data_IF_465514249128
#
_entry.id   IF_465514249128
#
_cell.length_a   1.000
_cell.length_b   1.000
_cell.length_c   1.000
_cell.angle_alpha   90.00
_cell.angle_beta   90.00
_cell.angle_gamma   90.00
#
_symmetry.space_group_name_H-M   'P 1'
#
loop_
_entity.id
_entity.type
_entity.pdbx_description
1 polymer ?
#
# COMPACT_ATOMS: atom_id res chain seq x y z
N UNK A 1 47.29 2.10 35.20
CA UNK A 1 46.98 2.38 33.43
C UNK A 1 45.23 1.86 33.01
N UNK A 2 44.55 3.36 33.24
CA UNK A 2 42.98 3.08 33.09
C UNK A 2 42.84 3.32 31.36
N UNK A 3 42.19 2.39 30.97
CA UNK A 3 42.06 2.25 29.58
C UNK A 3 40.63 2.76 29.21
N UNK A 4 40.07 4.30 28.95
CA UNK A 4 38.69 4.38 29.51
C UNK A 4 38.41 3.84 27.78
N UNK A 5 37.88 2.96 27.35
CA UNK A 5 37.45 2.70 26.18
C UNK A 5 36.09 3.51 25.86
N UNK A 6 36.25 4.31 24.79
CA UNK A 6 35.23 5.45 24.77
C UNK A 6 33.88 4.68 24.12
N UNK A 7 32.60 5.01 24.35
CA UNK A 7 31.47 3.96 23.94
C UNK A 7 31.23 5.34 22.43
N UNK A 8 31.27 4.31 21.57
CA UNK A 8 31.19 4.78 19.55
C UNK A 8 29.58 5.32 20.01
N UNK A 9 30.07 6.73 20.29
CA UNK A 9 27.99 7.83 20.30
C UNK A 9 27.94 6.98 19.19
N UNK A 10 25.99 6.87 19.22
CA UNK A 10 25.39 5.70 17.91
C UNK A 10 25.61 7.37 17.44
N UNK A 11 25.80 7.98 16.04
CA UNK A 11 25.84 8.93 15.26
C UNK A 11 24.48 8.33 14.22
N UNK A 12 23.37 8.45 15.19
CA UNK A 12 22.02 8.50 13.97
C UNK A 12 21.23 9.48 13.55
N UNK A 13 22.69 10.37 12.93
CA UNK A 13 22.23 11.69 12.12
C UNK A 13 21.90 10.88 10.81
N UNK A 14 21.48 9.96 10.57
CA UNK A 14 20.89 9.44 9.41
C UNK A 14 19.56 10.07 9.21
N UNK A 15 18.95 10.55 8.84
CA UNK A 15 17.61 11.38 8.60
C UNK A 15 17.06 10.08 7.83
N UNK A 16 16.19 9.60 8.84
CA UNK A 16 15.34 8.81 8.30
C UNK A 16 14.90 8.83 7.67
N UNK A 17 14.14 9.17 6.43
CA UNK A 17 13.37 9.86 5.80
C UNK A 17 11.80 10.17 6.71
N UNK A 18 11.42 11.09 7.18
CA UNK A 18 10.40 11.21 8.16
C UNK A 18 9.35 11.15 7.28
N UNK A 19 8.44 10.01 7.46
CA UNK A 19 7.33 10.10 6.12
C UNK A 19 6.10 10.63 7.35
N UNK A 20 5.18 11.48 6.60
CA UNK A 20 3.96 12.18 7.50
C UNK A 20 3.71 11.40 7.68
N UNK A 21 3.20 11.50 9.07
CA UNK A 21 2.71 10.91 10.11
C UNK A 21 1.20 10.09 9.84
N UNK A 22 0.46 11.42 8.92
CA UNK A 22 -0.66 11.29 8.10
C UNK A 22 -0.88 10.22 7.19
N UNK A 23 0.23 10.03 6.54
CA UNK A 23 0.16 8.95 5.24
C UNK A 23 0.09 7.46 6.12
N UNK A 24 0.97 7.36 7.35
CA UNK A 24 1.12 6.14 8.04
C UNK A 24 -0.56 5.75 8.82
N UNK A 25 -0.60 6.58 8.85
CA UNK A 25 -2.25 6.78 9.39
C UNK A 25 -3.29 5.93 7.99
N UNK A 26 -3.03 6.83 7.12
CA UNK A 26 -3.86 5.77 5.90
C UNK A 26 -3.44 4.92 5.65
N UNK A 27 -2.35 4.67 5.56
CA UNK A 27 -2.13 3.21 5.32
C UNK A 27 -2.18 2.01 6.17
N UNK A 28 -2.71 2.58 7.59
CA UNK A 28 -2.78 1.73 8.36
C UNK A 28 -4.64 1.33 8.41
N UNK A 29 -5.03 2.82 7.90
CA UNK A 29 -6.29 2.43 7.45
C UNK A 29 -7.16 1.87 6.02
N UNK A 30 -6.64 1.78 5.14
CA UNK A 30 -6.89 1.30 4.44
C UNK A 30 -6.31 -0.74 4.29
N UNK A 31 -5.50 -1.07 5.59
CA UNK A 31 -5.97 -2.57 5.89
C UNK A 31 -7.01 -3.05 6.50
N UNK A 32 -7.88 -1.70 6.90
CA UNK A 32 -9.46 -2.53 6.85
C UNK A 32 -10.00 -3.00 5.62
N UNK A 33 -9.87 -2.53 4.84
CA UNK A 33 -10.42 -3.05 3.49
C UNK A 33 -10.11 -4.47 3.35
N UNK A 34 -9.54 -5.30 3.90
CA UNK A 34 -8.99 -6.59 3.84
C UNK A 34 -9.99 -7.31 5.18
N UNK A 35 -10.68 -6.92 5.44
CA UNK A 35 -11.79 -7.56 6.21
C UNK A 35 -13.17 -7.00 5.99
N UNK A 36 -13.53 -6.15 4.67
CA UNK A 36 -14.81 -5.88 4.00
C UNK A 36 -15.15 -6.66 3.20
N UNK A 37 -15.89 -7.94 3.53
CA UNK A 37 -15.83 -9.13 1.82
C UNK A 37 -16.93 -8.38 1.15
N UNK A 38 -16.97 -9.01 -0.04
CA UNK A 38 -18.10 -8.65 -1.47
C UNK A 38 -18.81 -9.66 -1.26
N UNK A 39 -19.93 -9.29 -2.16
CA UNK A 39 -20.86 -10.92 -2.71
C UNK A 39 -20.22 -11.36 -3.67
N UNK A 40 -19.11 -11.01 -4.62
CA UNK A 40 -18.41 -11.99 -5.89
C UNK A 40 -17.51 -12.70 -4.89
N UNK A 41 -17.57 -14.14 -5.32
CA UNK A 41 -16.18 -14.71 -4.89
C UNK A 41 -14.85 -14.85 -5.42
N UNK A 42 -13.88 -15.16 -5.11
CA UNK A 42 -12.73 -15.42 -5.66
C UNK A 42 -12.99 -16.64 -7.17
N UNK A 43 -11.51 -16.67 -8.08
CA UNK A 43 -12.22 -17.46 -8.94
C UNK A 43 -12.13 -18.99 -8.52
N UNK A 44 -11.64 -19.43 -7.95
CA UNK A 44 -11.57 -21.08 -7.38
C UNK A 44 -12.82 -20.85 -6.75
N UNK A 45 -14.06 -20.04 -6.10
CA UNK A 45 -15.32 -20.49 -5.48
C UNK A 45 -15.13 -20.71 -3.69
N UNK A 46 -13.74 -20.44 -3.41
CA UNK A 46 -13.11 -21.49 -1.61
C UNK A 46 -14.11 -20.15 -1.11
N UNK A 47 -13.97 -18.94 -1.36
CA UNK A 47 -14.18 -17.65 -0.39
C UNK A 47 -14.90 -16.46 -1.24
N UNK A 48 -15.48 -15.71 -0.48
CA UNK A 48 -15.49 -14.15 -0.89
C UNK A 48 -14.53 -13.56 -0.81
N UNK A 49 -14.64 -12.46 -1.84
CA UNK A 49 -14.10 -11.77 -2.70
C UNK A 49 -13.56 -10.42 -1.02
N UNK A 50 -12.30 -10.11 -0.74
CA UNK A 50 -12.57 -8.37 -0.22
C UNK A 50 -12.55 -7.45 -0.87
N UNK A 51 -12.55 -6.26 -0.10
CA UNK A 51 -12.68 -5.17 -0.83
C UNK A 51 -11.58 -4.38 -1.39
N UNK A 52 -10.56 -4.85 -0.72
CA UNK A 52 -8.42 -4.58 -1.25
C UNK A 52 -8.31 -5.48 -1.65
N UNK A 53 -8.63 -6.75 -2.51
CA UNK A 53 -8.86 -7.54 -3.46
C UNK A 53 -9.05 -7.07 -4.79
N UNK A 54 -10.43 -7.09 -4.93
CA UNK A 54 -11.31 -5.86 -5.73
C UNK A 54 -10.27 -4.69 -5.89
N UNK A 55 -10.13 -3.47 -5.38
CA UNK A 55 -9.78 -2.50 -5.77
C UNK A 55 -8.22 -2.81 -6.77
N UNK A 56 -8.13 -3.62 -5.78
CA UNK A 56 -6.14 -3.84 -6.74
C UNK A 56 -6.46 -4.19 -7.89
N UNK A 57 -7.69 -5.49 -7.99
CA UNK A 57 -7.83 -6.01 -9.52
C UNK A 57 -8.46 -5.02 -10.28
N UNK A 58 -9.21 -3.84 -9.72
CA UNK A 58 -9.56 -2.70 -10.58
C UNK A 58 -8.75 -2.13 -10.92
N UNK A 59 -7.30 -1.54 -10.57
CA UNK A 59 -7.01 -0.85 -10.42
C UNK A 59 -5.86 -1.06 -11.77
N UNK A 60 -5.31 -2.87 -11.66
CA UNK A 60 -4.51 -3.38 -12.74
C UNK A 60 -5.04 -3.37 -14.02
N UNK A 61 -6.24 -3.91 -13.85
CA UNK A 61 -7.55 -3.66 -15.20
C UNK A 61 -7.50 -2.19 -15.60
N UNK A 62 -7.42 -1.25 -15.22
CA UNK A 62 -7.80 -0.03 -15.78
C UNK A 62 -6.29 -0.05 -16.23
N UNK A 63 -5.10 0.29 -15.46
CA UNK A 63 -4.05 0.02 -16.05
C UNK A 63 -3.48 -0.47 -17.38
N UNK A 64 -3.23 -1.39 -17.33
CA UNK A 64 -3.84 -2.57 -18.50
C UNK A 64 -4.53 -2.13 -19.45
N UNK A 65 -5.63 -2.07 -19.70
CA UNK A 65 -6.85 -1.69 -20.61
C UNK A 65 -7.16 -0.62 -20.95
N UNK A 66 -6.38 0.91 -20.25
CA UNK A 66 -7.01 2.06 -20.27
C UNK A 66 -7.37 2.39 -21.59
N UNK A 67 -5.75 2.35 -22.64
CA UNK A 67 -6.25 2.55 -24.05
C UNK A 67 -6.97 2.08 -25.02
N UNK A 68 -7.27 1.15 -24.42
CA UNK A 68 -8.65 0.42 -25.30
C UNK A 68 -9.87 0.43 -25.23
N UNK A 69 -10.58 1.66 -24.33
CA UNK A 69 -11.25 2.28 -23.78
C UNK A 69 -11.92 3.79 -24.92
N UNK A 70 -12.91 3.50 -25.34
CA UNK A 70 -13.71 4.52 -26.21
C UNK A 70 -14.67 5.68 -25.06
N UNK A 71 -14.54 6.79 -24.25
CA UNK A 71 -13.37 7.19 -25.28
C UNK A 71 -12.28 6.96 -23.89
N UNK A 72 -10.94 7.20 -24.20
CA UNK A 72 -9.75 7.06 -23.15
C UNK A 72 -9.74 7.71 -21.81
N UNK A 73 -9.37 6.96 -21.00
CA UNK A 73 -9.39 7.03 -19.60
C UNK A 73 -8.24 7.70 -18.81
N UNK A 74 -8.16 8.47 -18.56
CA UNK A 74 -7.12 9.40 -17.51
C UNK A 74 -7.10 8.67 -16.71
N UNK A 75 -6.00 7.67 -16.44
CA UNK A 75 -4.88 6.90 -15.04
C UNK A 75 -4.84 7.78 -13.65
N UNK A 76 -4.33 9.04 -14.00
CA UNK A 76 -4.01 9.80 -12.94
C UNK A 76 -4.80 10.54 -12.25
N UNK A 77 -6.46 10.25 -13.01
CA UNK A 77 -7.43 10.58 -12.40
C UNK A 77 -8.76 9.74 -11.94
N UNK A 78 -8.49 8.27 -12.43
CA UNK A 78 -9.41 7.29 -12.40
C UNK A 78 -9.21 6.90 -10.47
#
# INVERSE_FOLDING_TARGET
MTFSAAQPEADRSGSAGQFDPRILSLISELENLKIVYRRSYVIDQSRKENSAEHSWQLALTLLIFHRTFAPEIDIDRA
#
